data_IF_771939191802
#
_entry.id   IF_771939191802
#
_cell.length_a   1.000
_cell.length_b   1.000
_cell.length_c   1.000
_cell.angle_alpha   90.00
_cell.angle_beta   90.00
_cell.angle_gamma   90.00
#
_symmetry.space_group_name_H-M   'P 1'
#
loop_
_entity.id
_entity.type
_entity.pdbx_description
1 polymer ?
#
# COMPACT_ATOMS: atom_id res chain seq x y z
N UNK A 1 -12.86 -4.77 4.07
CA UNK A 1 -12.32 -6.10 4.25
C UNK A 1 -10.74 -5.69 4.57
N UNK A 2 -10.12 -6.69 5.38
CA UNK A 2 -8.85 -6.41 5.54
C UNK A 2 -7.96 -6.16 4.10
N UNK A 3 -6.68 -5.45 3.79
CA UNK A 3 -6.33 -5.05 2.54
C UNK A 3 -4.77 -4.53 3.09
N UNK A 4 -3.70 -5.02 2.39
CA UNK A 4 -2.29 -4.17 2.28
C UNK A 4 -2.29 -3.22 1.18
N UNK A 5 -2.22 -2.01 1.69
CA UNK A 5 -1.89 -0.70 0.63
C UNK A 5 -0.52 -0.89 0.61
N UNK A 6 0.17 -0.76 -0.40
CA UNK A 6 1.14 0.04 -1.14
C UNK A 6 1.12 1.41 -2.14
N UNK A 7 2.49 2.39 -1.48
CA UNK A 7 2.18 3.72 -2.17
C UNK A 7 3.63 4.23 -2.78
N UNK A 8 3.82 5.06 -3.72
CA UNK A 8 5.02 5.79 -3.80
C UNK A 8 5.26 6.58 -2.39
N UNK A 9 6.45 6.67 -2.38
CA UNK A 9 6.78 7.33 -1.57
C UNK A 9 6.85 9.34 -1.63
N UNK A 10 6.92 9.58 -3.07
CA UNK A 10 6.32 10.84 -3.43
C UNK A 10 4.84 10.32 -3.79
N UNK A 11 4.18 11.39 -2.71
CA UNK A 11 2.89 11.24 -2.97
C UNK A 11 1.97 11.98 -3.77
N UNK A 12 2.98 12.29 -4.54
CA UNK A 12 2.25 13.32 -6.35
C UNK A 12 2.68 12.27 -7.27
N UNK A 13 3.20 11.24 -7.25
CA UNK A 13 3.32 9.86 -8.24
C UNK A 13 2.23 9.01 -8.91
N UNK A 14 2.07 9.41 -10.08
CA UNK A 14 1.07 8.48 -10.86
C UNK A 14 1.58 7.69 -11.88
N UNK A 15 1.04 6.82 -12.41
CA UNK A 15 1.49 5.91 -13.68
C UNK A 15 1.63 7.08 -15.06
N UNK A 16 2.58 7.02 -15.39
CA UNK A 16 2.39 8.26 -16.85
C UNK A 16 1.65 7.74 -18.21
N UNK A 17 0.63 8.52 -18.83
CA UNK A 17 -0.34 8.02 -19.93
C UNK A 17 0.45 6.93 -20.96
N UNK A 18 0.25 6.25 -20.81
CA UNK A 18 0.67 4.73 -21.90
C UNK A 18 1.90 3.76 -20.83
N UNK A 19 2.01 4.02 -19.66
CA UNK A 19 2.48 3.59 -18.03
C UNK A 19 1.73 1.99 -18.26
N UNK A 20 2.29 1.08 -18.48
CA UNK A 20 1.43 -0.38 -18.60
C UNK A 20 2.16 -1.01 -17.23
N UNK A 21 1.74 -0.08 -15.81
CA UNK A 21 2.26 -0.70 -14.92
C UNK A 21 1.30 -2.08 -14.63
N UNK A 22 0.51 -2.62 -14.97
CA UNK A 22 -0.37 -3.95 -14.91
C UNK A 22 0.85 -4.63 -16.10
N UNK A 23 1.56 -4.42 -16.74
CA UNK A 23 2.06 -5.38 -17.21
C UNK A 23 3.81 -5.56 -16.69
N UNK A 24 3.78 -4.50 -15.83
CA UNK A 24 5.00 -4.56 -14.90
C UNK A 24 4.23 -5.75 -13.67
N UNK A 25 3.39 -5.63 -13.28
CA UNK A 25 3.11 -6.53 -11.93
C UNK A 25 2.73 -8.21 -12.76
N UNK A 26 2.66 -8.01 -13.98
CA UNK A 26 1.96 -9.47 -14.54
C UNK A 26 3.43 -10.25 -15.01
N UNK A 27 4.27 -9.22 -15.53
CA UNK A 27 5.81 -9.89 -15.96
C UNK A 27 6.49 -10.32 -14.47
N UNK A 28 6.30 -9.82 -13.15
CA UNK A 28 6.11 -10.32 -12.05
C UNK A 28 5.94 -11.58 -11.51
N UNK A 29 4.49 -12.03 -11.81
CA UNK A 29 3.81 -12.69 -11.63
C UNK A 29 3.13 -12.51 -10.32
N UNK A 30 2.80 -10.97 -10.03
CA UNK A 30 1.97 -10.69 -8.67
C UNK A 30 0.56 -10.91 -9.25
N UNK A 31 0.24 -10.81 -10.76
CA UNK A 31 -1.18 -10.28 -10.76
C UNK A 31 -1.36 -11.38 -11.85
N UNK A 32 -2.74 -12.13 -11.60
CA UNK A 32 -2.85 -12.59 -13.65
C UNK A 32 -3.98 -11.87 -14.30
N UNK A 33 -3.84 -11.45 -15.35
CA UNK A 33 -4.60 -10.48 -16.31
C UNK A 33 -5.25 -11.45 -17.14
N UNK A 34 -5.25 -12.50 -17.27
CA UNK A 34 -6.36 -13.48 -18.15
C UNK A 34 -7.47 -13.93 -17.70
N UNK A 35 -7.30 -13.72 -15.97
CA UNK A 35 -8.81 -14.12 -15.17
C UNK A 35 -9.31 -12.82 -15.15
N UNK A 36 -10.35 -12.22 -14.93
CA UNK A 36 -10.75 -11.11 -14.53
C UNK A 36 -11.63 -11.92 -12.85
N UNK A 37 -10.82 -10.91 -12.06
CA UNK A 37 -11.72 -10.92 -10.87
C UNK A 37 -13.12 -9.84 -10.75
N UNK A 38 -14.01 -10.44 -10.68
CA UNK A 38 -15.50 -10.13 -11.14
C UNK A 38 -15.94 -8.95 -11.35
N UNK A 39 -14.94 -7.67 -10.49
CA UNK A 39 -15.07 -6.20 -10.81
C UNK A 39 -14.12 -5.67 -12.39
N UNK A 40 -14.90 -4.84 -12.44
CA UNK A 40 -13.84 -3.92 -13.64
C UNK A 40 -12.75 -3.43 -13.09
N UNK A 41 -11.38 -3.57 -12.79
CA UNK A 41 -9.97 -3.13 -12.90
C UNK A 41 -9.55 -4.25 -11.49
N UNK A 42 -10.30 -5.04 -11.33
CA UNK A 42 -9.71 -6.07 -10.18
C UNK A 42 -8.68 -7.05 -10.77
N UNK A 43 -7.62 -7.30 -10.41
CA UNK A 43 -6.62 -9.00 -10.90
C UNK A 43 -6.76 -9.69 -9.59
N UNK A 44 -6.66 -10.87 -10.21
CA UNK A 44 -6.60 -11.90 -9.36
C UNK A 44 -4.82 -12.38 -9.05
N UNK A 45 -4.61 -13.11 -7.82
CA UNK A 45 -3.49 -13.29 -7.24
C UNK A 45 -2.68 -14.33 -8.39
N UNK A 46 -1.39 -13.69 -9.26
CA UNK A 46 -0.77 -14.34 -9.97
C UNK A 46 -0.18 -15.44 -9.37
N UNK A 47 0.82 -16.11 -10.25
CA UNK A 47 1.55 -17.32 -9.87
C UNK A 47 2.77 -17.14 -8.71
N UNK A 48 3.51 -15.76 -8.77
CA UNK A 48 4.38 -15.52 -8.27
C UNK A 48 3.55 -14.44 -6.60
N UNK A 49 2.48 -14.84 -6.66
CA UNK A 49 1.85 -13.87 -5.17
C UNK A 49 2.45 -14.05 -4.06
N UNK A 50 2.89 -15.54 -3.53
CA UNK A 50 2.73 -15.79 -2.53
C UNK A 50 4.93 -15.50 -2.40
N UNK A 51 5.34 -15.61 -3.28
CA UNK A 51 6.92 -15.41 -3.40
C UNK A 51 6.97 -13.77 -2.85
N UNK A 52 5.79 -12.81 -3.54
CA UNK A 52 6.44 -11.57 -3.28
C UNK A 52 5.44 -10.66 -2.43
N UNK A 53 4.47 -11.30 -1.45
CA UNK A 53 3.71 -10.90 -0.54
C UNK A 53 4.00 -11.80 0.27
N UNK A 54 4.75 -11.76 1.55
CA UNK A 54 5.74 -12.30 2.76
C UNK A 54 4.64 -12.74 3.36
N UNK A 55 4.19 -13.93 4.23
CA UNK A 55 3.29 -13.85 5.30
C UNK A 55 4.22 -14.04 6.83
N UNK A 56 4.11 -12.99 7.51
CA UNK A 56 4.26 -13.65 9.24
C UNK A 56 3.83 -14.00 9.45
N UNK A 57 3.55 -15.98 9.41
CA UNK A 57 2.88 -16.54 10.91
C UNK A 57 2.71 -17.92 10.28
N UNK A 58 2.93 -18.76 11.33
CA UNK A 58 2.32 -20.26 11.08
C UNK A 58 1.75 -20.74 10.78
N UNK A 59 0.92 -19.99 10.19
CA UNK A 59 -0.50 -20.28 9.41
C UNK A 59 -1.37 -19.36 8.11
N UNK A 60 -1.38 -18.92 7.60
CA UNK A 60 -1.86 -17.72 6.98
C UNK A 60 -2.99 -18.44 6.85
N UNK A 61 -4.22 -17.72 6.52
CA UNK A 61 -5.48 -18.10 6.07
C UNK A 61 -5.53 -17.64 4.68
N UNK A 62 -5.27 -17.98 3.59
CA UNK A 62 -4.84 -17.32 2.11
C UNK A 62 -5.57 -18.12 1.41
N UNK A 63 -6.89 -17.35 0.72
CA UNK A 63 -7.51 -17.63 -0.13
C UNK A 63 -7.28 -17.29 -1.79
N UNK A 64 -6.88 -17.95 -2.69
CA UNK A 64 -6.08 -17.28 -3.68
C UNK A 64 -7.63 -17.61 -4.62
N UNK A 65 -8.33 -18.82 -4.47
CA UNK A 65 -8.93 -19.26 -6.03
C UNK A 65 -10.31 -18.83 -5.18
N UNK A 66 -11.43 -18.05 -6.12
CA UNK A 66 -12.86 -17.64 -5.38
C UNK A 66 -13.91 -18.92 -5.52
N UNK A 67 -13.10 -20.32 -5.61
CA UNK A 67 -13.76 -21.13 -5.22
C UNK A 67 -13.46 -22.35 -3.94
N UNK A 68 -12.73 -21.75 -3.38
CA UNK A 68 -11.97 -22.52 -2.13
C UNK A 68 -12.24 -21.26 -1.10
N UNK A 69 -13.16 -20.15 -0.91
CA UNK A 69 -13.67 -19.51 -0.26
C UNK A 69 -14.29 -20.17 0.98
N UNK A 70 -13.97 -20.57 2.21
CA UNK A 70 -14.51 -20.68 3.32
C UNK A 70 -15.67 -19.68 3.42
N UNK A 71 -16.67 -20.50 3.93
CA UNK A 71 -17.75 -19.20 4.53
C UNK A 71 -17.20 -17.53 5.13
N UNK A 72 -18.11 -16.77 4.23
CA UNK A 72 -17.47 -15.31 4.45
C UNK A 72 -16.03 -14.80 4.31
N UNK A 73 -15.00 -15.51 3.24
CA UNK A 73 -13.72 -15.16 3.04
C UNK A 73 -13.73 -14.50 1.88
N UNK A 74 -12.99 -13.58 1.38
CA UNK A 74 -12.47 -13.26 -0.09
C UNK A 74 -11.35 -13.60 -0.41
N UNK A 75 -11.12 -14.27 -1.78
CA UNK A 75 -10.26 -14.40 -2.05
C UNK A 75 -9.40 -13.12 -2.14
N UNK A 76 -7.63 -13.26 -2.64
CA UNK A 76 -7.01 -12.22 -2.67
C UNK A 76 -7.16 -11.78 -4.27
N UNK A 77 -7.01 -10.42 -3.94
CA UNK A 77 -7.56 -9.22 -5.12
C UNK A 77 -6.15 -8.34 -5.03
N UNK A 78 -5.98 -7.94 -6.56
CA UNK A 78 -5.30 -6.65 -6.88
C UNK A 78 -6.27 -5.39 -7.26
N UNK A 79 -6.26 -4.27 -6.62
CA UNK A 79 -6.74 -2.95 -7.49
C UNK A 79 -5.97 -2.05 -7.12
N UNK A 80 -6.07 -0.98 -8.41
CA UNK A 80 -5.29 -0.13 -8.26
C UNK A 80 -6.44 1.71 -8.05
N UNK A 81 -5.96 2.20 -7.24
CA UNK A 81 -6.80 3.49 -6.67
C UNK A 81 -6.07 4.58 -7.58
N UNK A 82 -6.32 5.06 -8.25
CA UNK A 82 -6.07 6.66 -8.63
C UNK A 82 -7.08 7.93 -8.25
N UNK A 83 -6.23 8.48 -7.60
CA UNK A 83 -6.90 10.14 -7.47
C UNK A 83 -6.60 11.27 -7.62
N UNK A 84 -7.48 12.32 -8.33
CA UNK A 84 -7.24 13.08 -8.81
C UNK A 84 -6.08 13.89 -8.12
N UNK A 85 -6.14 14.37 -6.46
CA UNK A 85 -5.26 14.90 -6.06
C UNK A 85 -4.82 13.70 -4.66
N UNK A 86 -3.64 14.35 -3.97
CA UNK A 86 -3.09 13.63 -3.17
C UNK A 86 -4.02 13.03 -1.75
N UNK A 87 -4.52 12.34 -1.41
CA UNK A 87 -5.37 11.81 -0.59
C UNK A 87 -4.73 10.95 0.31
N UNK A 88 -5.37 11.12 1.43
CA UNK A 88 -4.71 10.57 2.88
C UNK A 88 -5.79 9.22 2.69
N UNK A 89 -4.84 7.37 3.23
CA UNK A 89 -5.34 6.79 3.26
C UNK A 89 -5.24 6.09 4.64
N UNK A 90 -5.84 5.51 5.47
CA UNK A 90 -5.53 5.03 6.11
C UNK A 90 -6.27 3.50 7.16
N UNK A 91 -5.63 2.27 7.65
CA UNK A 91 -6.08 1.58 7.95
C UNK A 91 -6.80 1.60 9.57
N UNK A 92 -5.96 2.26 10.49
CA UNK A 92 -6.46 2.82 11.61
C UNK A 92 -7.48 4.00 11.68
N UNK A 93 -8.30 3.66 12.15
CA UNK A 93 -9.00 5.11 12.79
C UNK A 93 -8.42 6.00 13.31
N UNK A 94 -7.18 6.06 14.21
CA UNK A 94 -6.34 6.92 15.04
C UNK A 94 -4.60 6.40 14.62
N UNK A 95 -4.35 6.71 13.56
CA UNK A 95 -3.41 6.51 13.13
C UNK A 95 -2.15 7.27 14.27
N UNK A 96 -1.06 6.36 15.23
CA UNK A 96 -0.06 7.14 15.97
C UNK A 96 0.92 7.26 15.19
N UNK A 97 0.97 8.70 14.81
CA UNK A 97 2.18 9.54 14.37
C UNK A 97 3.07 9.90 15.20
N UNK A 98 4.25 9.78 14.32
CA UNK A 98 5.82 10.10 14.95
C UNK A 98 6.51 11.03 14.23
N UNK A 99 7.15 11.82 15.25
CA UNK A 99 8.07 12.76 14.28
C UNK A 99 9.37 11.68 13.81
N UNK A 100 9.72 11.96 12.65
CA UNK A 100 11.11 10.97 11.56
C UNK A 100 12.22 11.23 12.19
N UNK A 101 12.49 12.60 12.99
CA UNK A 101 14.01 12.89 13.59
C UNK A 101 13.82 12.27 15.53
N UNK A 102 13.21 12.42 15.93
CA UNK A 102 13.27 11.94 17.38
C UNK A 102 12.12 11.25 17.72
N UNK A 103 11.25 10.51 17.20
CA UNK A 103 10.56 9.61 17.14
C UNK A 103 9.13 9.87 18.15
N UNK A 104 9.50 11.22 19.03
CA UNK A 104 8.43 11.60 19.65
C UNK A 104 7.19 11.37 19.28
N UNK A 105 6.09 10.95 19.90
CA UNK A 105 4.29 11.64 19.23
C UNK A 105 4.33 13.11 19.00
N UNK A 106 3.28 12.61 17.56
CA UNK A 106 3.40 14.45 16.78
C UNK A 106 1.87 14.96 17.43
N UNK A 107 1.11 13.92 17.95
CA UNK A 107 -0.51 14.52 18.50
C UNK A 107 -1.26 14.59 17.26
N UNK A 108 -2.24 14.79 17.59
CA UNK A 108 -2.79 15.09 16.59
C UNK A 108 -3.05 16.35 15.35
N UNK A 109 -2.95 15.14 13.95
CA UNK A 109 -2.25 15.82 12.84
C UNK A 109 -3.01 16.10 12.29
N UNK A 110 -3.98 17.22 11.69
CA UNK A 110 -4.39 17.80 10.32
C UNK A 110 -3.78 16.96 8.99
N UNK A 111 -4.97 15.84 8.67
CA UNK A 111 -4.72 15.39 7.31
C UNK A 111 -5.14 15.66 6.13
N UNK A 112 -5.50 17.17 6.47
CA UNK A 112 -6.31 17.73 5.01
C UNK A 112 -5.69 18.52 4.10
N UNK A 113 -4.31 18.02 4.22
CA UNK A 113 -3.23 18.88 2.89
C UNK A 113 -2.00 17.68 3.96
N UNK A 114 -1.51 17.34 2.51
CA UNK A 114 -0.23 16.89 2.84
C UNK A 114 1.13 17.46 2.98
N UNK A 115 0.88 18.95 2.08
CA UNK A 115 2.05 19.61 2.30
C UNK A 115 2.29 20.25 3.86
N UNK A 116 1.11 20.90 4.62
CA UNK A 116 1.59 21.06 5.84
C UNK A 116 2.59 20.77 6.72
N UNK A 117 2.47 21.19 7.36
CA UNK A 117 3.83 21.51 7.75
C UNK A 117 3.50 21.03 9.67
N UNK A 118 4.51 20.27 10.73
CA UNK A 118 4.16 20.32 12.14
C UNK A 118 5.53 20.50 12.39
N UNK A 119 5.76 21.42 13.43
CA UNK A 119 6.54 21.56 14.24
C UNK A 119 6.65 20.35 15.53
N UNK A 120 7.72 19.49 15.40
CA UNK A 120 7.70 18.91 16.57
C UNK A 120 7.90 19.34 18.13
N UNK A 121 6.94 19.26 18.66
CA UNK A 121 7.11 19.78 20.13
C UNK A 121 8.54 19.47 21.29
N UNK A 122 9.37 18.28 20.77
CA UNK A 122 10.15 17.94 21.58
C UNK A 122 12.14 18.05 20.68
N UNK A 123 11.59 17.96 19.26
CA UNK A 123 13.13 18.17 18.81
C UNK A 123 13.24 20.10 18.07
N UNK A 124 11.95 20.22 17.90
CA UNK A 124 11.67 22.01 17.19
C UNK A 124 11.67 21.14 15.90
N UNK A 125 11.88 20.07 15.23
CA UNK A 125 11.81 19.79 13.24
C UNK A 125 10.63 20.35 12.82
N UNK A 126 10.46 21.17 12.08
CA UNK A 126 9.44 20.94 10.91
C UNK A 126 9.37 20.59 9.69
N UNK A 127 8.62 19.63 10.17
CA UNK A 127 8.16 18.14 9.03
C UNK A 127 6.62 18.33 8.39
N UNK A 128 7.26 18.58 6.90
CA UNK A 128 5.21 17.56 6.10
C UNK A 128 4.52 17.12 6.61
N UNK A 129 3.78 16.92 6.89
CA UNK A 129 2.52 15.78 7.02
C UNK A 129 2.62 14.01 6.84
N UNK A 130 3.09 14.16 5.23
CA UNK A 130 3.52 13.12 4.70
C UNK A 130 4.59 12.67 4.77
N UNK A 131 5.50 13.10 5.23
CA UNK A 131 6.94 12.92 5.80
C UNK A 131 6.71 12.33 7.14
N UNK A 132 6.29 12.32 7.90
CA UNK A 132 6.05 12.18 9.16
C UNK A 132 5.72 10.31 9.42
N UNK A 133 6.58 9.86 10.44
CA UNK A 133 6.59 8.33 10.73
C UNK A 133 4.98 7.91 10.93
N UNK A 134 3.81 7.72 10.25
CA UNK A 134 2.79 6.79 9.84
C UNK A 134 2.64 5.49 10.87
N UNK A 135 3.84 5.10 10.65
CA UNK A 135 3.75 3.43 11.77
C UNK A 135 3.57 2.86 10.88
N UNK A 136 3.47 2.70 9.31
CA UNK A 136 2.71 1.54 8.74
C UNK A 136 1.13 1.34 9.09
N UNK A 137 0.46 2.28 9.49
CA UNK A 137 -0.89 2.56 9.43
C UNK A 137 -1.51 3.35 8.59
N UNK A 138 -0.76 4.60 8.17
CA UNK A 138 -1.93 5.22 7.20
C UNK A 138 -0.12 5.91 5.95
N UNK A 139 -0.87 6.36 5.00
CA UNK A 139 -0.31 7.20 3.74
C UNK A 139 -1.36 8.20 2.96
N UNK A 140 -0.12 8.76 2.34
CA UNK A 140 -0.81 9.95 1.27
C UNK A 140 -0.27 9.60 0.08
N UNK A 141 -1.12 9.62 -1.39
CA UNK A 141 -0.63 9.44 -2.29
C UNK A 141 -2.22 9.94 -3.67
N UNK A 142 -1.90 9.62 -4.58
CA UNK A 142 -2.78 9.69 -5.71
C UNK A 142 -2.59 8.39 -6.24
N UNK A 143 -1.96 7.84 -6.01
CA UNK A 143 -1.99 6.43 -6.09
C UNK A 143 -1.73 5.39 -5.60
N UNK A 144 -2.78 4.29 -5.49
CA UNK A 144 -2.27 3.28 -4.46
C UNK A 144 -2.62 1.52 -5.00
N UNK A 145 -1.69 0.66 -5.04
CA UNK A 145 -2.14 -0.58 -5.10
C UNK A 145 -2.33 -1.57 -3.52
N UNK A 146 -3.18 -1.76 -3.90
CA UNK A 146 -4.50 -3.05 -2.86
C UNK A 146 -4.31 -3.81 -3.10
N UNK A 147 -4.21 -4.87 -1.69
CA UNK A 147 -3.80 -5.96 -2.09
C UNK A 147 -5.06 -6.34 -1.30
N UNK A 148 -6.17 -6.73 -1.39
CA UNK A 148 -7.60 -7.50 -0.75
C UNK A 148 -7.52 -8.85 -0.28
N UNK A 149 -7.85 -8.97 0.59
CA UNK A 149 -8.07 -10.36 1.51
C UNK A 149 -6.95 -10.87 2.32
N UNK A 150 -5.61 -9.78 2.63
CA UNK A 150 -4.51 -10.05 3.34
C UNK A 150 -5.06 -9.51 4.45
N UNK A 151 -4.30 -9.41 5.79
CA UNK A 151 -3.98 -8.38 6.77
C UNK A 151 -2.77 -8.04 6.86
N UNK A 152 -2.98 -6.62 7.00
CA UNK A 152 -1.84 -5.64 7.09
C UNK A 152 -0.51 -6.29 7.88
N UNK A 153 -1.07 -6.54 9.30
CA UNK A 153 -0.24 -7.17 10.28
C UNK A 153 0.55 -7.94 9.88
N UNK A 154 -0.05 -9.43 8.96
CA UNK A 154 0.61 -10.39 8.84
C UNK A 154 0.95 -10.74 7.28
N UNK A 155 0.89 -10.06 6.56
CA UNK A 155 1.29 -9.72 5.02
C UNK A 155 1.84 -8.19 4.76
N UNK A 156 3.53 -8.98 4.14
CA UNK A 156 4.16 -7.79 3.57
C UNK A 156 4.73 -7.63 2.49
N UNK A 157 5.15 -7.05 1.83
CA UNK A 157 5.97 -6.97 0.27
C UNK A 157 7.19 -7.28 0.46
N UNK A 158 7.63 -8.35 -0.62
CA UNK A 158 9.26 -8.59 0.05
C UNK A 158 10.07 -7.80 -1.11
N UNK A 159 10.98 -7.47 -0.34
CA UNK A 159 12.18 -6.77 -1.48
C UNK A 159 12.31 -7.14 -2.60
N UNK A 160 12.14 -7.95 -3.34
CA UNK A 160 11.87 -8.20 -4.59
C UNK A 160 10.89 -7.16 -5.49
N UNK A 161 9.66 -6.92 -4.49
CA UNK A 161 8.56 -6.06 -5.41
C UNK A 161 9.20 -5.03 -4.91
N UNK A 162 9.43 -4.53 -3.71
CA UNK A 162 9.96 -3.33 -3.53
C UNK A 162 10.75 -2.75 -4.52
N UNK A 163 12.08 -3.25 -4.39
CA UNK A 163 13.02 -2.99 -5.58
C UNK A 163 12.77 -2.72 -7.09
N UNK A 164 11.75 -3.63 -7.81
CA UNK A 164 11.14 -3.92 -8.96
C UNK A 164 9.73 -2.63 -9.03
N UNK A 165 9.25 -2.07 -7.88
CA UNK A 165 7.82 -1.38 -7.95
C UNK A 165 9.35 0.28 -8.25
N UNK A 166 10.51 0.20 -7.31
CA UNK A 166 11.39 1.22 -7.34
C UNK A 166 12.04 2.14 -8.19
N UNK A 167 12.79 0.92 -8.93
CA UNK A 167 12.84 1.11 -10.91
C UNK A 167 12.53 1.20 -11.63
N UNK A 168 10.96 0.97 -11.08
CA UNK A 168 9.77 1.44 -12.07
C UNK A 168 9.16 2.93 -12.13
N UNK A 169 9.21 3.44 -10.95
CA UNK A 169 8.68 4.20 -10.66
C UNK A 169 9.70 5.59 -10.46
N UNK A 170 10.79 4.95 -10.40
CA UNK A 170 12.01 5.72 -10.11
C UNK A 170 12.20 6.10 -8.75
N UNK A 171 11.69 6.11 -7.65
CA UNK A 171 11.40 6.35 -6.02
C UNK A 171 10.74 5.25 -5.28
N UNK A 172 11.09 5.02 -4.10
CA UNK A 172 11.22 4.37 -2.62
C UNK A 172 9.23 4.05 -3.00
N UNK A 173 8.60 3.02 -2.23
CA UNK A 173 7.58 2.72 -2.14
C UNK A 173 7.25 2.05 -0.58
N UNK A 174 6.14 2.94 -0.35
CA UNK A 174 5.40 2.49 1.14
C UNK A 174 4.80 1.43 1.63
N UNK A 175 4.58 0.87 2.31
CA UNK A 175 2.75 0.31 2.72
C UNK A 175 2.40 -0.13 4.03
N UNK A 176 1.02 0.09 4.04
CA UNK A 176 0.26 -0.33 5.44
C UNK A 176 -0.80 -0.93 4.99
#
# INVERSE_FOLDING_TARGET
>A
MPSLLLHPADPCWIPGAGDRFSDLLEQLGLIDTTLKAGRSGDFRAGEQFLNLIMFLGCSPRVVLEPGEADEGRTACHLQYHLYPEVTFLSAAKRPQVRCPGCRAPAGEVDTSSHVRSVTCARCGQNVQVCALDWRRAAGFGRFFLEIGGVYPHEAVPSDKLLDSLREHSGGAWQYF
#
